data_IF_358844425405
#
_entry.id   IF_358844425405
#
_cell.length_a   1.000
_cell.length_b   1.000
_cell.length_c   1.000
_cell.angle_alpha   90.00
_cell.angle_beta   90.00
_cell.angle_gamma   90.00
#
_symmetry.space_group_name_H-M   'P 1'
#
loop_
_entity.id
_entity.type
_entity.pdbx_description
1 polymer ?
#
# COMPACT_ATOMS: atom_id res chain seq x y z
N UNK A 1 -17.25 -22.60 -48.44
CA UNK A 1 -15.79 -23.07 -47.58
C UNK A 1 -15.68 -22.16 -46.86
N UNK A 2 -16.48 -21.24 -45.84
CA UNK A 2 -15.38 -20.11 -44.59
C UNK A 2 -14.49 -21.24 -43.96
N UNK A 3 -12.94 -20.54 -44.00
CA UNK A 3 -11.82 -20.97 -43.38
C UNK A 3 -12.35 -20.20 -41.90
N UNK A 4 -11.97 -21.58 -40.79
CA UNK A 4 -11.52 -21.42 -39.76
C UNK A 4 -10.61 -20.88 -38.99
N UNK A 5 -10.92 -19.63 -38.44
CA UNK A 5 -9.93 -19.06 -37.68
C UNK A 5 -8.41 -19.67 -37.10
N UNK A 6 -7.20 -19.75 -37.31
CA UNK A 6 -6.30 -20.45 -36.65
C UNK A 6 -6.15 -19.95 -35.78
N UNK A 7 -6.13 -19.68 -34.57
CA UNK A 7 -5.84 -18.61 -33.33
C UNK A 7 -4.45 -19.47 -33.16
N UNK A 8 -3.49 -18.49 -33.27
CA UNK A 8 -1.82 -18.67 -33.07
C UNK A 8 -1.75 -18.08 -31.97
N UNK A 9 -1.17 -19.22 -31.01
CA UNK A 9 -0.29 -18.73 -29.56
C UNK A 9 -0.26 -17.63 -29.54
N UNK A 10 -0.05 -17.71 -27.74
CA UNK A 10 -0.28 -16.38 -26.84
C UNK A 10 -1.71 -15.43 -26.48
N UNK A 11 -1.97 -15.47 -27.59
CA UNK A 11 -3.74 -14.25 -27.34
C UNK A 11 -4.59 -14.86 -27.73
N UNK A 12 -4.77 -16.53 -27.05
CA UNK A 12 -6.03 -17.39 -27.01
C UNK A 12 -5.91 -17.38 -25.18
N UNK A 13 -4.71 -17.28 -24.46
CA UNK A 13 -4.80 -17.62 -23.38
C UNK A 13 -5.64 -16.14 -22.69
N UNK A 14 -5.47 -15.21 -22.76
CA UNK A 14 -5.92 -13.70 -22.27
C UNK A 14 -7.50 -13.58 -22.47
N UNK A 15 -7.40 -14.51 -24.07
CA UNK A 15 -9.15 -14.28 -24.44
C UNK A 15 -10.09 -15.24 -23.37
N UNK A 16 -9.28 -16.77 -23.29
CA UNK A 16 -9.53 -17.25 -21.96
C UNK A 16 -10.03 -17.14 -20.81
N UNK A 17 -8.92 -16.47 -20.27
CA UNK A 17 -9.25 -15.78 -19.17
C UNK A 17 -10.30 -14.50 -18.92
N UNK A 18 -10.25 -13.60 -20.25
CA UNK A 18 -11.50 -12.82 -19.78
C UNK A 18 -12.91 -13.71 -19.96
N UNK A 19 -12.84 -14.48 -20.44
CA UNK A 19 -14.05 -15.47 -20.40
C UNK A 19 -14.75 -15.97 -19.49
N UNK A 20 -13.49 -16.46 -18.43
CA UNK A 20 -13.99 -16.86 -16.88
C UNK A 20 -14.10 -16.50 -16.17
N UNK A 21 -13.63 -14.96 -16.23
CA UNK A 21 -13.84 -13.64 -15.64
C UNK A 21 -14.42 -13.55 -15.54
N UNK A 22 -15.19 -12.92 -17.34
CA UNK A 22 -16.67 -12.46 -17.31
C UNK A 22 -17.87 -13.73 -17.22
N UNK A 23 -17.79 -14.28 -16.95
CA UNK A 23 -18.87 -15.70 -16.58
C UNK A 23 -18.68 -16.06 -14.96
N UNK A 24 -17.71 -15.44 -14.32
CA UNK A 24 -17.37 -15.37 -12.81
C UNK A 24 -17.45 -16.27 -12.37
N UNK A 25 -16.72 -17.78 -13.33
CA UNK A 25 -16.59 -19.27 -12.87
C UNK A 25 -15.70 -19.35 -12.43
N UNK A 26 -15.42 -19.61 -10.93
CA UNK A 26 -14.59 -20.16 -9.96
C UNK A 26 -14.47 -21.58 -8.87
N UNK A 27 -13.66 -21.69 -8.33
CA UNK A 27 -13.84 -23.06 -7.59
C UNK A 27 -13.65 -22.58 -6.09
N UNK A 28 -14.36 -22.83 -4.79
CA UNK A 28 -14.58 -22.63 -3.83
C UNK A 28 -13.47 -23.81 -3.17
N UNK A 29 -12.21 -23.41 -2.36
CA UNK A 29 -11.60 -24.14 -1.39
C UNK A 29 -12.46 -24.99 -0.46
N UNK A 30 -12.30 -25.95 0.28
CA UNK A 30 -13.29 -26.63 1.24
C UNK A 30 -12.75 -25.69 2.39
N UNK A 31 -11.69 -24.95 2.72
CA UNK A 31 -11.06 -24.32 3.66
C UNK A 31 -12.14 -23.00 4.13
N UNK A 32 -12.89 -22.46 2.96
CA UNK A 32 -13.63 -21.12 2.82
C UNK A 32 -14.91 -21.04 3.90
N UNK A 33 -14.88 -20.70 5.05
CA UNK A 33 -16.20 -20.58 5.66
C UNK A 33 -17.00 -19.58 5.40
N UNK A 34 -18.55 -20.02 4.96
CA UNK A 34 -19.88 -19.60 4.63
C UNK A 34 -20.00 -18.05 4.44
N UNK A 35 -19.67 -17.79 5.61
CA UNK A 35 -19.38 -16.15 5.45
C UNK A 35 -18.62 -15.28 4.63
N UNK A 36 -17.45 -15.76 4.38
CA UNK A 36 -16.55 -15.57 3.50
C UNK A 36 -17.01 -15.64 1.73
N UNK A 37 -17.39 -16.84 1.92
CA UNK A 37 -17.88 -17.30 0.27
C UNK A 37 -18.95 -16.51 -0.01
N UNK A 38 -20.14 -16.31 0.77
CA UNK A 38 -21.35 -15.45 0.49
C UNK A 38 -20.53 -13.95 0.30
N UNK A 39 -19.50 -13.47 1.04
CA UNK A 39 -19.01 -11.88 0.47
C UNK A 39 -18.45 -12.08 -0.78
N UNK A 40 -17.62 -13.34 -0.82
CA UNK A 40 -16.62 -13.14 -1.81
C UNK A 40 -17.42 -13.00 -3.25
N UNK A 41 -18.49 -13.92 -3.16
CA UNK A 41 -19.94 -14.41 -4.19
C UNK A 41 -20.00 -12.74 -4.63
N UNK A 42 -20.50 -12.11 -3.55
CA UNK A 42 -21.22 -10.49 -3.89
C UNK A 42 -19.75 -9.50 -4.68
N UNK A 43 -18.69 -9.70 -3.93
CA UNK A 43 -17.51 -9.03 -4.61
C UNK A 43 -17.01 -9.21 -6.07
N UNK A 44 -17.63 -10.58 -6.31
CA UNK A 44 -17.20 -11.23 -7.64
C UNK A 44 -18.35 -11.36 -8.31
N UNK A 45 -19.48 -10.61 -8.53
CA UNK A 45 -20.10 -10.46 -9.42
C UNK A 45 -20.09 -9.73 -10.74
N UNK A 46 -20.14 -10.76 -11.79
CA UNK A 46 -19.53 -9.51 -12.73
C UNK A 46 -20.92 -8.83 -13.28
N UNK A 47 -21.74 -8.20 -13.16
CA UNK A 47 -22.65 -7.29 -13.16
C UNK A 47 -22.18 -6.57 -12.01
N UNK A 48 -21.62 -4.84 -12.87
CA UNK A 48 -21.36 -4.12 -11.63
C UNK A 48 -23.02 -3.12 -10.91
N UNK A 49 -23.94 -3.52 -11.67
CA UNK A 49 -24.94 -2.69 -10.75
C UNK A 49 -25.71 -3.70 -9.49
N UNK A 50 -24.78 -4.81 -9.60
CA UNK A 50 -25.65 -5.88 -8.59
C UNK A 50 -24.03 -5.95 -7.62
N UNK A 51 -23.45 -5.95 -8.16
CA UNK A 51 -21.95 -6.11 -7.29
C UNK A 51 -21.73 -5.17 -5.74
N UNK A 52 -21.50 -5.47 -5.05
CA UNK A 52 -21.75 -4.91 -3.53
C UNK A 52 -20.98 -3.97 -3.86
N UNK A 53 -20.82 -2.99 -2.76
CA UNK A 53 -20.73 -1.70 -2.59
C UNK A 53 -19.12 -1.45 -1.75
N UNK A 54 -18.30 -1.04 -1.37
CA UNK A 54 -17.78 -0.37 -0.34
C UNK A 54 -18.45 -0.44 0.86
N UNK A 55 -18.87 0.72 1.05
CA UNK A 55 -20.10 0.89 1.91
C UNK A 55 -20.83 -0.64 3.11
N UNK A 56 -21.46 -1.26 2.09
CA UNK A 56 -22.01 -2.42 2.29
C UNK A 56 -20.86 -3.58 2.66
N UNK A 57 -19.74 -4.09 2.28
CA UNK A 57 -18.79 -4.79 2.57
C UNK A 57 -18.55 -4.66 3.81
N UNK A 58 -18.01 -3.09 4.20
CA UNK A 58 -18.18 -2.40 5.73
C UNK A 58 -19.03 -2.68 6.55
N UNK A 59 -19.75 -3.29 6.24
CA UNK A 59 -21.40 -3.90 7.08
C UNK A 59 -21.76 -5.09 7.09
N UNK A 60 -20.78 -6.15 6.25
CA UNK A 60 -21.25 -7.25 6.39
C UNK A 60 -20.62 -8.11 7.92
N UNK A 61 -21.25 -8.94 7.86
CA UNK A 61 -20.80 -9.92 9.27
C UNK A 61 -19.32 -10.34 9.42
N UNK A 62 -18.95 -10.97 8.09
CA UNK A 62 -18.17 -11.77 8.05
C UNK A 62 -16.59 -10.55 8.16
N UNK A 63 -17.16 -9.95 7.38
CA UNK A 63 -16.17 -8.31 7.13
C UNK A 63 -15.91 -8.45 8.62
N UNK A 64 -16.59 -7.62 8.93
CA UNK A 64 -16.78 -7.25 10.49
C UNK A 64 -15.92 -8.01 11.77
N UNK A 65 -15.66 -9.16 11.40
CA UNK A 65 -15.19 -10.15 12.35
C UNK A 65 -14.20 -9.45 12.65
N UNK A 66 -13.33 -9.19 13.84
CA UNK A 66 -11.93 -8.97 13.89
C UNK A 66 -11.66 -7.18 13.20
N UNK A 67 -12.09 -6.92 12.17
CA UNK A 67 -11.59 -5.88 11.79
C UNK A 67 -11.91 -4.63 12.81
N UNK A 68 -10.53 -3.69 12.78
CA UNK A 68 -10.24 -2.91 13.92
C UNK A 68 -10.06 -1.49 12.38
N UNK A 69 -11.29 -0.77 12.35
CA UNK A 69 -11.02 0.88 11.34
C UNK A 69 -9.96 1.20 12.44
N UNK A 70 -8.67 1.53 11.31
CA UNK A 70 -7.39 2.18 11.60
C UNK A 70 -7.71 3.91 11.79
N UNK A 71 -8.05 4.06 12.57
CA UNK A 71 -8.86 5.61 13.26
C UNK A 71 -7.33 6.53 13.13
N UNK A 72 -6.84 7.29 11.98
CA UNK A 72 -5.93 8.04 12.32
C UNK A 72 -7.01 8.98 13.10
N UNK A 73 -6.03 9.25 14.03
CA UNK A 73 -5.69 10.75 15.46
C UNK A 73 -5.73 11.74 14.53
N UNK A 74 -7.05 12.35 13.67
CA UNK A 74 -6.63 13.74 13.28
C UNK A 74 -5.76 14.61 15.18
N UNK A 75 -4.98 15.32 14.86
CA UNK A 75 -4.02 15.79 15.80
C UNK A 75 -4.96 17.05 15.78
N UNK A 76 -6.28 17.16 16.92
CA UNK A 76 -6.88 18.37 16.96
C UNK A 76 -5.88 19.29 17.40
N UNK A 77 -6.19 20.09 16.65
CA UNK A 77 -5.35 21.51 17.63
C UNK A 77 -4.16 21.40 18.17
N UNK A 78 -2.96 21.84 17.58
CA UNK A 78 -1.75 22.48 18.43
C UNK A 78 -2.09 23.87 18.50
N UNK A 79 -2.62 24.37 19.76
CA UNK A 79 -2.39 25.38 19.90
C UNK A 79 -1.87 26.70 19.75
N UNK A 80 -1.77 27.13 18.47
CA UNK A 80 -0.17 27.96 18.06
C UNK A 80 -0.87 28.91 18.99
N UNK A 81 -0.93 29.29 19.98
CA UNK A 81 -1.37 30.28 20.99
C UNK A 81 0.30 30.92 21.38
N UNK A 82 0.98 29.63 21.70
CA UNK A 82 2.20 30.21 22.48
C UNK A 82 3.52 30.50 21.01
N UNK A 83 2.61 30.61 19.43
CA UNK A 83 3.67 31.05 18.50
C UNK A 83 3.52 32.44 18.28
N UNK A 84 2.19 32.60 18.56
CA UNK A 84 1.60 34.36 17.98
C UNK A 84 2.31 35.23 19.54
N UNK A 85 2.91 34.95 20.51
CA UNK A 85 3.10 35.45 21.52
C UNK A 85 4.70 35.89 21.23
N UNK A 86 5.39 35.16 20.34
CA UNK A 86 6.88 35.27 20.02
C UNK A 86 7.20 36.27 18.81
N UNK A 87 5.79 36.18 17.94
CA UNK A 87 5.90 37.40 16.88
C UNK A 87 5.41 38.52 16.53
N UNK A 88 4.19 38.86 18.22
CA UNK A 88 4.06 40.32 18.44
C UNK A 88 5.39 40.47 19.32
N UNK A 89 5.80 41.38 18.61
CA UNK A 89 7.03 42.79 19.12
C UNK A 89 6.44 44.04 19.61
N UNK A 90 6.96 44.50 20.45
CA UNK A 90 5.89 45.82 21.24
C UNK A 90 6.07 46.65 20.00
N UNK A 91 4.45 47.45 20.36
CA UNK A 91 4.46 48.92 19.66
C UNK A 91 3.57 48.79 18.01
N UNK A 92 2.51 48.60 18.67
CA UNK A 92 1.17 49.31 17.72
C UNK A 92 1.43 49.66 16.58
N UNK A 93 0.90 48.51 15.70
CA UNK A 93 -0.63 49.36 14.53
C UNK A 93 -1.80 48.69 14.46
N UNK A 94 -2.64 49.15 13.85
CA UNK A 94 -4.20 48.64 13.92
C UNK A 94 -4.02 47.42 12.62
N UNK A 95 -4.31 46.08 13.33
CA UNK A 95 -5.15 45.53 11.93
C UNK A 95 -6.58 45.43 11.84
N UNK A 96 -6.92 46.86 10.99
CA UNK A 96 -8.15 46.87 10.56
C UNK A 96 -8.41 46.96 9.01
N UNK A 97 -7.89 44.96 8.41
CA UNK A 97 -8.33 44.46 7.33
C UNK A 97 -8.35 43.56 7.68
N UNK A 98 -9.11 42.57 7.83
CA UNK A 98 -9.38 41.24 7.74
C UNK A 98 -10.27 41.26 6.35
N UNK A 99 -9.73 41.62 5.37
CA UNK A 99 -10.65 41.08 4.15
C UNK A 99 -10.78 39.70 3.68
N UNK A 100 -10.80 39.07 3.97
CA UNK A 100 -11.20 37.59 2.97
C UNK A 100 -9.42 37.50 2.84
N UNK A 101 -8.49 36.99 3.15
CA UNK A 101 -7.44 36.41 2.61
C UNK A 101 -7.93 35.01 3.13
N UNK A 102 -8.27 34.11 2.03
CA UNK A 102 -8.61 32.77 2.14
C UNK A 102 -7.62 32.02 2.74
N UNK A 103 -7.63 31.44 3.92
CA UNK A 103 -6.85 30.20 4.58
C UNK A 103 -5.79 29.98 3.61
N UNK A 104 -4.85 30.42 3.34
CA UNK A 104 -3.69 29.53 2.48
C UNK A 104 -3.54 28.15 3.26
N UNK A 105 -3.86 27.30 2.93
CA UNK A 105 -4.22 25.97 3.59
C UNK A 105 -2.50 25.83 3.47
N UNK A 106 -1.97 25.29 5.20
CA UNK A 106 -0.70 25.19 4.73
C UNK A 106 0.01 24.30 3.97
N UNK A 107 0.39 25.00 2.91
CA UNK A 107 1.81 24.06 2.14
C UNK A 107 1.92 22.43 2.24
N UNK A 108 1.23 21.78 1.41
CA UNK A 108 1.16 20.51 1.90
C UNK A 108 2.19 19.82 2.10
N UNK A 109 2.85 19.83 3.08
CA UNK A 109 4.36 20.09 3.44
C UNK A 109 4.36 18.38 3.85
N UNK A 110 5.51 17.66 3.39
CA UNK A 110 5.75 16.06 3.48
C UNK A 110 6.32 15.92 4.89
N UNK A 111 6.08 15.06 5.45
CA UNK A 111 6.62 14.97 6.78
C UNK A 111 8.13 14.34 6.86
N UNK A 112 8.49 14.17 5.71
CA UNK A 112 10.20 14.34 5.32
C UNK A 112 10.81 15.87 5.33
N UNK A 113 9.58 17.14 4.47
CA UNK A 113 10.27 18.04 4.48
C UNK A 113 9.90 18.59 6.16
N UNK A 114 9.15 18.69 7.05
CA UNK A 114 9.13 19.08 8.06
C UNK A 114 10.21 18.33 9.28
N UNK A 115 10.27 17.24 9.18
CA UNK A 115 11.34 16.39 9.63
C UNK A 115 13.17 17.25 9.43
N UNK A 116 13.39 17.36 7.81
CA UNK A 116 14.35 18.24 7.31
C UNK A 116 14.60 19.58 7.70
N UNK A 117 13.46 20.38 8.44
CA UNK A 117 13.11 21.69 8.75
C UNK A 117 14.49 21.56 9.95
N UNK A 118 14.44 20.24 10.96
CA UNK A 118 15.20 20.66 12.05
C UNK A 118 16.79 20.17 12.15
N UNK A 119 17.55 21.47 12.69
CA UNK A 119 18.63 20.98 11.92
C UNK A 119 19.38 19.45 12.80
N UNK A 120 19.00 18.99 13.60
CA UNK A 120 19.75 17.96 13.76
C UNK A 120 19.24 16.28 13.83
N UNK A 121 17.73 16.78 12.79
CA UNK A 121 17.68 15.57 12.14
C UNK A 121 17.37 15.86 10.77
N UNK A 122 18.12 16.73 10.10
CA UNK A 122 18.10 16.51 8.17
C UNK A 122 18.09 15.26 8.25
N UNK A 123 17.55 14.07 7.42
CA UNK A 123 17.96 13.14 7.14
C UNK A 123 18.06 13.21 5.43
N UNK A 124 18.53 14.28 4.66
CA UNK A 124 18.81 14.64 3.60
C UNK A 124 19.84 13.42 2.90
N UNK A 125 20.76 13.12 4.43
CA UNK A 125 21.70 12.79 4.01
C UNK A 125 22.21 10.94 4.02
N UNK A 126 20.79 10.72 4.75
CA UNK A 126 20.07 9.26 4.81
C UNK A 126 19.51 8.44 3.93
N UNK A 127 18.48 9.51 2.63
CA UNK A 127 17.88 8.46 2.17
C UNK A 127 18.56 9.17 0.65
N UNK A 128 19.44 8.30 -0.06
CA UNK A 128 20.08 8.38 -1.36
C UNK A 128 18.54 8.77 -2.11
N UNK A 129 18.71 10.09 -2.65
CA UNK A 129 17.28 10.14 -3.75
C UNK A 129 17.70 9.43 -5.13
N UNK A 130 17.37 8.35 -4.82
CA UNK A 130 17.44 7.12 -5.47
C UNK A 130 16.01 5.98 -5.53
N UNK A 131 15.21 6.20 -6.01
CA UNK A 131 13.76 5.54 -5.62
C UNK A 131 13.89 4.15 -5.00
N UNK A 132 13.73 4.09 -3.37
CA UNK A 132 13.71 2.56 -3.05
C UNK A 132 12.28 2.73 -2.13
N UNK A 133 11.27 1.99 -2.29
CA UNK A 133 10.38 1.64 -2.04
C UNK A 133 10.92 0.59 -0.62
N UNK A 134 10.01 1.46 0.11
CA UNK A 134 9.87 0.95 1.81
C UNK A 134 9.24 -0.52 1.54
N UNK A 135 10.64 -0.89 1.42
CA UNK A 135 10.53 -2.59 1.70
C UNK A 135 9.66 -3.26 2.61
N UNK A 136 8.70 -2.82 2.84
CA UNK A 136 7.97 -4.18 3.95
C UNK A 136 8.81 -5.44 3.71
N UNK A 137 10.03 -5.62 4.41
CA UNK A 137 10.34 -6.82 4.00
C UNK A 137 9.67 -8.18 5.05
N UNK A 138 9.56 -8.73 4.37
CA UNK A 138 8.92 -10.55 4.92
C UNK A 138 9.98 -10.73 5.99
N UNK A 139 10.06 -11.13 7.10
CA UNK A 139 11.22 -12.18 8.28
C UNK A 139 10.49 -13.27 8.13
N UNK A 140 11.56 -14.14 8.44
CA UNK A 140 11.70 -15.25 8.50
C UNK A 140 12.92 -15.63 9.07
N UNK A 141 12.73 -16.90 10.20
CA UNK A 141 13.54 -17.04 11.26
C UNK A 141 14.01 -19.12 10.42
N UNK A 142 15.52 -19.29 10.73
CA UNK A 142 15.93 -20.60 10.69
C UNK A 142 16.70 -20.70 11.52
N UNK A 143 16.45 -21.98 12.25
CA UNK A 143 17.23 -22.80 13.37
C UNK A 143 18.60 -23.58 12.79
N UNK A 144 19.25 -22.77 11.14
CA UNK A 144 20.41 -23.88 10.89
C UNK A 144 21.33 -22.45 10.43
N UNK A 145 22.54 -22.85 10.82
CA UNK A 145 23.78 -21.90 11.04
C UNK A 145 23.40 -20.75 9.02
N UNK A 146 24.27 -20.08 8.78
CA UNK A 146 23.85 -19.79 7.42
C UNK A 146 24.70 -20.45 5.99
N UNK A 147 25.85 -21.15 6.65
CA UNK A 147 26.38 -21.96 5.27
C UNK A 147 25.85 -23.06 4.93
N UNK A 148 24.72 -23.76 6.03
CA UNK A 148 24.01 -24.59 5.45
C UNK A 148 22.66 -24.11 4.75
N UNK A 149 22.18 -23.19 5.08
CA UNK A 149 21.10 -22.26 4.57
C UNK A 149 21.46 -22.04 2.75
N UNK A 150 22.85 -21.45 2.58
CA UNK A 150 22.92 -21.06 1.32
C UNK A 150 23.40 -22.58 0.74
N UNK A 151 23.98 -23.45 1.21
CA UNK A 151 24.36 -24.68 0.58
C UNK A 151 22.85 -25.18 0.01
N UNK A 152 22.23 -25.03 0.75
CA UNK A 152 20.59 -25.84 0.05
C UNK A 152 19.92 -24.63 -0.48
N UNK A 153 20.18 -23.60 -0.73
CA UNK A 153 19.47 -22.70 -1.57
C UNK A 153 20.30 -22.63 -2.83
N UNK A 154 21.91 -23.20 -2.99
CA UNK A 154 22.52 -23.81 -3.96
C UNK A 154 22.06 -24.39 -4.67
N UNK A 155 22.04 -25.63 -4.15
CA UNK A 155 21.25 -27.21 -4.42
C UNK A 155 20.03 -26.58 -5.23
N UNK A 156 19.10 -26.27 -4.45
CA UNK A 156 17.40 -25.84 -5.21
C UNK A 156 18.26 -25.33 -6.59
N UNK A 157 18.84 -24.27 -6.38
CA UNK A 157 19.06 -23.49 -7.62
C UNK A 157 19.36 -24.56 -8.78
N UNK A 158 20.25 -25.27 -8.92
CA UNK A 158 21.13 -25.89 -9.67
C UNK A 158 19.92 -27.29 -10.13
N UNK A 159 18.97 -27.48 -9.63
CA UNK A 159 17.84 -28.72 -9.99
C UNK A 159 16.68 -27.55 -10.09
N UNK A 160 16.50 -26.30 -10.47
CA UNK A 160 15.62 -25.56 -11.02
C UNK A 160 15.92 -24.66 -11.64
N UNK A 161 16.99 -24.60 -12.31
CA UNK A 161 17.68 -23.92 -13.40
C UNK A 161 17.59 -22.58 -13.25
N UNK A 162 17.81 -21.31 -12.07
CA UNK A 162 17.74 -20.20 -11.76
C UNK A 162 18.92 -19.90 -11.93
N UNK A 163 18.84 -18.87 -11.33
CA UNK A 163 20.08 -17.79 -11.92
C UNK A 163 20.10 -16.71 -10.48
N UNK A 164 21.18 -17.19 -9.61
CA UNK A 164 21.45 -16.35 -8.33
C UNK A 164 22.29 -15.74 -8.67
N UNK A 165 22.84 -14.25 -7.97
CA UNK A 165 23.76 -13.49 -7.41
C UNK A 165 23.79 -13.16 -5.65
N UNK A 166 25.05 -13.93 -5.06
CA UNK A 166 25.09 -13.41 -3.74
C UNK A 166 24.98 -11.66 -3.95
N UNK A 167 24.92 -10.79 -2.82
CA UNK A 167 24.85 -9.61 -2.75
C UNK A 167 25.44 -9.50 -1.43
N UNK A 168 26.34 -9.21 -0.48
CA UNK A 168 26.48 -8.70 1.01
C UNK A 168 26.33 -7.47 0.53
N UNK A 169 25.29 -6.86 1.37
CA UNK A 169 25.19 -5.54 2.04
C UNK A 169 26.36 -5.17 3.32
N UNK A 170 27.41 -4.69 3.12
CA UNK A 170 28.02 -4.02 4.17
C UNK A 170 27.26 -3.08 4.48
N UNK A 171 26.74 -3.41 6.02
CA UNK A 171 26.15 -2.34 6.72
C UNK A 171 27.36 -1.21 7.43
N UNK A 172 27.62 -0.34 7.05
CA UNK A 172 28.54 0.61 8.02
C UNK A 172 27.87 1.13 9.06
#
# INVERSE_FOLDING_TARGET
MMGQPQIYGHAGSSYLYFLQISAAEYIYPPWISFGALRLITRILDPNPTTRITVPEILKDEWFRKGFKRLVFQEIDDINLGDVEAVFKGPEGTPINQIRAKKEEQPVSMNAFELISLSRGLNLENLFEVGQSEIKTGTRFTSKCPANEIICKIEAAQNHLVLMFTRTTTRWI
#
